data_IF_592080188684
#
_entry.id   IF_592080188684
#
_cell.length_a   1.000
_cell.length_b   1.000
_cell.length_c   1.000
_cell.angle_alpha   90.00
_cell.angle_beta   90.00
_cell.angle_gamma   90.00
#
_symmetry.space_group_name_H-M   'P 1'
#
loop_
_entity.id
_entity.type
_entity.pdbx_description
1 polymer ?
#
# COMPACT_ATOMS: atom_id res chain seq x y z
N UNK A 1 10.35 13.80 1.95
CA UNK A 1 10.31 12.38 2.21
C UNK A 1 10.04 11.84 1.41
N UNK A 2 10.44 10.38 1.49
CA UNK A 2 9.91 9.50 0.46
C UNK A 2 9.03 8.32 1.08
N UNK A 3 8.11 7.62 0.03
CA UNK A 3 7.05 6.48 1.10
C UNK A 3 6.96 5.87 -0.34
N UNK A 4 7.03 4.83 -0.06
CA UNK A 4 6.85 3.40 -1.03
C UNK A 4 5.01 2.80 -0.66
N UNK A 5 4.36 3.17 -1.50
CA UNK A 5 3.00 2.39 -1.69
C UNK A 5 2.81 1.46 -3.04
N UNK A 6 1.93 0.31 -2.38
CA UNK A 6 1.40 -0.60 -3.17
C UNK A 6 -0.30 -1.00 -2.93
N UNK A 7 -0.52 -1.11 -4.26
CA UNK A 7 -1.68 -1.26 -4.26
C UNK A 7 -1.41 -2.36 -5.58
N UNK A 8 -3.37 -3.23 -6.24
CA UNK A 8 -3.45 -3.83 -7.26
C UNK A 8 -5.18 -4.54 -7.41
N UNK A 9 -4.96 -5.02 -8.26
CA UNK A 9 -6.52 -5.89 -8.19
C UNK A 9 -6.24 -7.34 -7.05
N UNK A 10 -5.12 -7.94 -7.17
CA UNK A 10 -5.02 -9.03 -6.56
C UNK A 10 -5.37 -8.79 -5.01
N UNK A 11 -4.97 -7.84 -4.22
CA UNK A 11 -5.62 -7.02 -2.61
C UNK A 11 -7.23 -7.17 -2.76
N UNK A 12 -7.80 -7.43 -3.92
CA UNK A 12 -9.05 -7.20 -4.00
C UNK A 12 -9.53 -8.35 -4.23
N UNK A 13 -9.59 -9.40 -5.06
CA UNK A 13 -9.69 -10.54 -5.51
C UNK A 13 -9.47 -11.68 -4.74
N UNK A 14 -8.34 -11.63 -3.84
CA UNK A 14 -8.28 -12.36 -2.85
C UNK A 14 -9.08 -11.83 -1.56
N UNK A 15 -9.06 -10.80 -1.19
CA UNK A 15 -10.41 -9.77 -0.49
C UNK A 15 -9.12 -9.98 0.94
N UNK A 16 -7.94 -9.85 0.91
CA UNK A 16 -7.19 -8.67 1.19
C UNK A 16 -7.30 -7.59 2.26
N UNK A 17 -7.72 -7.18 1.49
CA UNK A 17 -8.18 -5.31 1.70
C UNK A 17 -9.35 -5.48 2.56
N UNK A 18 -9.83 -6.42 2.74
CA UNK A 18 -10.87 -6.46 3.59
C UNK A 18 -10.78 -7.27 4.91
N UNK A 19 -9.54 -7.93 5.52
CA UNK A 19 -9.60 -8.11 6.29
C UNK A 19 -9.12 -8.22 7.52
N UNK A 20 -10.25 -7.93 8.76
CA UNK A 20 -10.02 -7.49 10.03
C UNK A 20 -8.84 -7.17 10.57
N UNK A 21 -7.79 -7.59 10.46
CA UNK A 21 -6.19 -7.63 10.65
C UNK A 21 -5.98 -6.36 10.64
N UNK A 22 -6.14 -5.35 9.29
CA UNK A 22 -6.12 -4.22 9.03
C UNK A 22 -6.40 -3.13 10.40
N UNK A 23 -7.24 -3.54 11.03
CA UNK A 23 -8.37 -2.68 11.87
C UNK A 23 -7.78 -3.09 13.39
N UNK A 24 -6.61 -3.82 13.21
CA UNK A 24 -5.97 -3.90 14.89
C UNK A 24 -5.14 -2.94 15.49
N UNK A 25 -6.10 -2.43 16.60
CA UNK A 25 -5.04 -1.12 16.86
C UNK A 25 -3.74 -1.43 17.15
N UNK A 26 -2.95 -2.66 17.27
CA UNK A 26 -1.55 -2.23 17.24
C UNK A 26 -0.97 -2.48 16.04
N UNK A 27 -1.92 -2.86 15.28
CA UNK A 27 -1.56 -2.69 13.72
C UNK A 27 -1.68 -1.17 13.18
N UNK A 28 -2.43 -0.11 13.66
CA UNK A 28 -2.76 0.86 13.41
C UNK A 28 -1.88 1.47 13.84
N UNK A 29 -1.25 1.94 15.17
CA UNK A 29 -0.15 2.35 15.84
C UNK A 29 1.05 2.02 15.39
N UNK A 30 1.07 1.42 14.90
CA UNK A 30 2.71 1.09 14.12
C UNK A 30 3.25 -0.49 15.62
N UNK A 31 2.69 -0.86 16.21
CA UNK A 31 3.21 -1.06 16.99
C UNK A 31 3.49 -3.13 16.66
N UNK A 32 2.72 -3.12 15.76
CA UNK A 32 2.74 -4.68 15.03
C UNK A 32 2.52 -4.62 13.02
N UNK A 33 3.52 -5.70 12.63
CA UNK A 33 3.57 -5.41 11.27
C UNK A 33 1.75 -6.45 11.14
N UNK A 34 1.54 -6.26 10.09
CA UNK A 34 0.90 -7.02 8.89
C UNK A 34 1.56 -8.21 8.91
N UNK A 35 1.12 -9.37 9.36
CA UNK A 35 1.55 -10.80 8.74
C UNK A 35 0.92 -11.34 8.10
N UNK A 36 1.26 -11.53 6.50
CA UNK A 36 0.31 -12.49 5.44
C UNK A 36 0.66 -12.73 4.40
N UNK A 37 1.33 -13.66 4.08
CA UNK A 37 1.33 -14.46 3.11
C UNK A 37 0.50 -14.04 1.71
N UNK A 38 -0.04 -13.67 1.84
CA UNK A 38 -0.84 -12.94 0.11
C UNK A 38 -0.03 -11.05 0.43
N UNK A 39 1.06 -10.90 1.39
CA UNK A 39 1.32 -9.63 0.95
C UNK A 39 2.86 -9.87 0.12
N UNK A 40 3.05 -10.85 -0.59
CA UNK A 40 4.14 -11.47 -1.53
C UNK A 40 4.43 -10.45 -2.57
N UNK A 41 5.54 -9.44 -2.88
CA UNK A 41 5.64 -8.42 -3.83
C UNK A 41 6.98 -9.23 -4.35
N UNK A 42 6.82 -10.09 -5.40
CA UNK A 42 7.52 -11.06 -6.29
C UNK A 42 7.28 -12.61 -5.52
N UNK A 43 8.36 -13.21 -5.64
CA UNK A 43 8.61 -14.49 -5.20
C UNK A 43 8.75 -14.80 -3.87
N UNK A 44 9.46 -14.21 -3.71
CA UNK A 44 10.90 -13.96 -2.66
C UNK A 44 10.40 -13.67 -0.90
N UNK A 45 9.88 -11.94 -0.92
CA UNK A 45 9.91 -11.27 0.02
C UNK A 45 8.44 -10.40 0.05
N UNK A 46 8.25 -10.97 1.73
CA UNK A 46 6.67 -10.43 1.97
C UNK A 46 6.79 -8.51 2.06
N UNK A 47 5.79 -8.11 1.94
CA UNK A 47 5.47 -6.64 1.88
C UNK A 47 5.71 -6.18 3.34
N UNK A 48 6.74 -5.78 4.00
CA UNK A 48 6.19 -4.81 5.42
C UNK A 48 5.32 -3.51 5.35
N UNK A 49 4.64 -3.38 6.17
CA UNK A 49 3.60 -2.72 6.26
C UNK A 49 3.96 -1.60 7.33
N UNK A 50 3.52 -0.03 6.96
CA UNK A 50 3.83 0.90 7.98
C UNK A 50 1.92 0.80 8.07
N UNK A 51 1.70 0.36 9.21
CA UNK A 51 -0.04 0.34 9.24
C UNK A 51 -0.60 1.92 9.48
N UNK A 52 0.07 3.02 10.48
CA UNK A 52 -0.66 4.08 10.41
C UNK A 52 -0.50 4.70 9.14
N UNK A 53 -0.03 4.73 8.15
CA UNK A 53 -0.33 5.28 6.94
C UNK A 53 -0.63 4.42 5.75
N UNK A 54 -0.91 3.68 5.70
CA UNK A 54 -1.69 2.59 5.04
C UNK A 54 -3.34 3.22 4.90
N UNK A 55 -3.22 3.64 3.82
CA UNK A 55 -4.59 4.33 3.22
C UNK A 55 -5.55 3.54 2.88
N UNK A 56 -7.03 3.73 3.61
CA UNK A 56 -8.69 3.12 4.15
C UNK A 56 -9.12 4.16 2.89
N UNK A 57 -10.18 3.21 1.92
CA UNK A 57 -11.14 3.93 1.44
C UNK A 57 -12.57 3.33 2.81
N UNK A 58 -13.17 4.70 3.05
CA UNK A 58 -14.87 4.41 3.50
C UNK A 58 -15.74 5.08 3.18
N UNK A 59 -16.46 3.77 3.36
CA UNK A 59 -18.01 4.28 2.44
C UNK A 59 -17.88 4.27 1.19
N UNK A 60 -17.12 3.27 0.58
CA UNK A 60 -17.01 3.60 -0.95
C UNK A 60 -16.33 4.77 -1.45
N UNK A 61 -15.79 5.81 -0.65
CA UNK A 61 -14.98 7.02 -0.79
C UNK A 61 -14.17 6.92 -1.77
N UNK A 62 -13.14 6.46 -2.86
CA UNK A 62 -12.25 5.91 -3.19
C UNK A 62 -11.43 7.41 -3.46
N UNK A 63 -11.89 8.64 -3.25
CA UNK A 63 -11.42 10.23 -3.64
C UNK A 63 -10.71 10.65 -2.27
N UNK A 64 -11.33 10.47 -1.01
CA UNK A 64 -11.10 10.91 0.07
C UNK A 64 -10.92 9.93 1.40
N UNK A 65 -9.46 9.22 0.27
CA UNK A 65 -8.35 8.05 1.66
C UNK A 65 -8.42 8.97 3.22
N UNK A 66 -8.57 7.47 3.93
CA UNK A 66 -8.29 8.30 5.11
C UNK A 66 -6.98 7.17 5.70
N UNK A 67 -5.88 8.08 6.71
CA UNK A 67 -5.20 6.97 6.88
C UNK A 67 -5.35 6.10 8.35
N UNK A 68 -4.30 5.02 8.33
CA UNK A 68 -4.70 4.26 9.43
C UNK A 68 -4.61 4.55 11.00
N UNK A 69 -3.47 5.32 11.22
CA UNK A 69 -3.84 5.86 12.50
C UNK A 69 -4.93 6.95 12.34
N UNK A 70 -5.82 7.10 11.73
CA UNK A 70 -7.17 8.25 12.36
C UNK A 70 -7.92 6.93 12.31
N UNK A 71 -7.76 6.09 12.28
CA UNK A 71 -9.16 5.35 12.37
C UNK A 71 -9.16 4.54 13.55
N UNK A 72 -7.95 4.82 14.51
CA UNK A 72 -8.07 4.45 15.97
C UNK A 72 -8.82 4.62 16.40
N UNK A 73 -9.93 3.56 17.63
CA UNK A 73 -11.31 4.48 18.05
C UNK A 73 -12.61 4.68 17.44
N UNK A 74 -12.01 5.19 15.89
CA UNK A 74 -13.17 5.15 15.23
C UNK A 74 -14.70 3.69 15.43
N UNK A 75 -15.70 4.47 15.61
CA UNK A 75 -16.70 3.45 15.44
C UNK A 75 -17.08 3.03 13.77
N UNK A 76 -16.61 1.84 13.25
CA UNK A 76 -16.61 1.28 12.18
C UNK A 76 -17.65 0.00 11.87
N UNK A 77 -18.43 0.28 12.89
CA UNK A 77 -19.83 -0.69 12.80
C UNK A 77 -20.79 -0.05 11.89
N UNK A 78 -21.17 -0.85 10.94
CA UNK A 78 -22.36 -0.88 9.87
C UNK A 78 -21.71 0.32 8.53
N UNK A 79 -20.12 0.90 8.66
CA UNK A 79 -19.16 1.24 7.81
C UNK A 79 -18.69 0.27 6.83
N UNK A 80 -18.61 0.47 5.45
CA UNK A 80 -17.82 -0.71 4.41
C UNK A 80 -16.63 0.46 4.63
N UNK A 81 -15.22 -0.30 4.73
CA UNK A 81 -14.34 0.11 4.69
C UNK A 81 -13.88 -1.49 3.43
N UNK A 82 -11.94 -0.64 3.09
CA UNK A 82 -11.10 -1.63 2.43
C UNK A 82 -9.67 -0.78 2.55
N UNK A 83 -8.68 -1.30 2.46
CA UNK A 83 -7.69 -0.81 2.33
C UNK A 83 -7.38 0.00 0.88
N UNK A 84 -7.11 0.45 0.33
CA UNK A 84 -6.75 0.89 -0.85
C UNK A 84 -5.44 1.53 -1.58
N UNK A 85 -4.64 1.65 -0.88
CA UNK A 85 -3.15 1.77 -0.85
C UNK A 85 -2.42 1.75 0.39
N UNK A 86 -1.22 0.38 0.22
CA UNK A 86 -0.84 -0.08 1.30
C UNK A 86 0.56 0.83 1.23
N UNK A 87 1.20 0.97 2.08
CA UNK A 87 2.45 1.76 2.47
C UNK A 87 3.57 0.93 3.14
N UNK A 88 4.13 0.71 2.48
CA UNK A 88 5.70 0.11 3.09
C UNK A 88 6.31 0.15 4.11
N UNK A 89 6.63 -0.09 5.09
CA UNK A 89 7.56 0.19 5.91
C UNK A 89 8.90 0.35 6.16
N UNK A 90 9.63 1.94 5.63
CA UNK A 90 10.43 2.21 4.81
C UNK A 90 11.08 3.30 6.19
N UNK A 91 12.21 3.66 5.83
CA UNK A 91 12.98 4.55 6.51
C UNK A 91 12.93 5.97 6.09
N UNK A 92 11.90 5.92 5.22
CA UNK A 92 11.81 7.18 4.80
C UNK A 92 12.48 8.04 3.85
N UNK A 93 13.61 7.36 3.81
CA UNK A 93 14.76 7.49 2.39
C UNK A 93 13.97 7.32 0.88
N UNK A 94 15.05 7.71 -0.20
CA UNK A 94 14.20 6.74 -1.51
C UNK A 94 15.43 5.82 -1.69
N UNK A 95 16.33 5.80 -0.94
CA UNK A 95 17.45 4.24 -1.22
C UNK A 95 16.47 2.85 -0.59
N UNK A 96 15.81 3.46 0.41
CA UNK A 96 15.05 2.37 1.09
C UNK A 96 14.05 2.16 0.34
N UNK A 97 13.46 2.91 0.00
CA UNK A 97 12.06 2.38 -1.23
C UNK A 97 12.51 1.98 -2.30
N UNK A 98 13.79 2.09 -2.80
CA UNK A 98 13.80 1.28 -3.87
C UNK A 98 14.46 0.06 -3.87
N UNK A 99 14.75 -0.12 -2.67
CA UNK A 99 15.34 -1.50 -2.36
C UNK A 99 14.38 -2.86 -2.46
N UNK A 100 13.06 -1.96 -2.03
CA UNK A 100 11.68 -3.34 -1.98
C UNK A 100 12.10 -3.25 -3.88
N UNK A 101 11.79 -2.34 -4.52
CA UNK A 101 11.82 -2.28 -5.90
C UNK A 101 12.52 -3.43 -6.48
N UNK A 102 13.68 -3.19 -6.82
CA UNK A 102 14.76 -3.80 -7.10
C UNK A 102 15.07 -5.06 -6.48
N UNK A 103 14.29 -5.39 -5.21
CA UNK A 103 14.13 -6.94 -5.50
C UNK A 103 12.59 -7.47 -5.85
N UNK A 104 11.65 -6.86 -6.00
CA UNK A 104 10.81 -6.90 -7.39
C UNK A 104 10.72 -7.33 -8.76
N UNK A 105 11.97 -6.78 -9.02
CA UNK A 105 12.36 -6.19 -10.22
C UNK A 105 13.22 -7.50 -10.92
N UNK A 106 14.20 -7.83 -9.61
CA UNK A 106 14.97 -9.25 -9.70
C UNK A 106 13.87 -10.47 -9.91
N UNK A 107 12.91 -10.44 -9.36
CA UNK A 107 12.06 -11.73 -9.92
C UNK A 107 10.99 -11.51 -11.44
N UNK A 108 11.80 -10.19 -12.18
CA UNK A 108 11.60 -10.38 -13.70
C UNK A 108 9.94 -10.03 -13.66
N UNK A 109 9.02 -9.28 -12.76
CA UNK A 109 7.61 -9.70 -12.59
C UNK A 109 7.37 -7.75 -12.90
N UNK A 110 8.18 -7.04 -12.70
CA UNK A 110 7.21 -5.60 -12.41
C UNK A 110 8.43 -4.72 -13.65
N UNK A 111 7.96 -3.56 -14.36
CA UNK A 111 8.39 -3.13 -15.10
C UNK A 111 7.87 -1.48 -14.48
N UNK A 112 9.11 -0.33 -14.74
CA UNK A 112 8.36 1.23 -14.57
C UNK A 112 7.62 1.45 -15.63
N UNK A 113 6.64 2.17 -15.40
CA UNK A 113 5.09 2.77 -15.95
C UNK A 113 5.82 3.76 -16.68
N UNK A 114 5.84 3.68 -18.19
CA UNK A 114 6.03 4.76 -19.29
C UNK A 114 5.14 5.94 -19.19
N UNK A 115 3.63 5.34 -18.83
CA UNK A 115 2.45 6.38 -18.75
C UNK A 115 2.04 7.45 -17.67
N UNK A 116 2.33 8.68 -17.65
CA UNK A 116 2.12 9.23 -16.74
C UNK A 116 0.77 9.68 -16.22
N UNK A 117 -0.23 8.84 -15.61
CA UNK A 117 -1.73 8.84 -15.51
C UNK A 117 -1.86 10.54 -15.00
N UNK A 118 -2.76 11.26 -15.55
CA UNK A 118 -3.44 12.60 -15.61
C UNK A 118 -4.02 12.57 -13.82
N UNK A 119 -4.18 11.56 -13.21
CA UNK A 119 -4.56 11.92 -11.86
C UNK A 119 -3.32 11.08 -10.89
N UNK A 120 -3.40 11.90 -9.58
CA UNK A 120 -2.43 11.29 -8.46
C UNK A 120 -3.37 10.54 -8.09
N UNK A 121 -2.92 9.04 -8.12
CA UNK A 121 -3.47 8.00 -7.07
C UNK A 121 -3.01 7.59 -6.02
N UNK A 122 -2.24 8.52 -5.46
CA UNK A 122 -1.91 8.65 -3.85
C UNK A 122 -2.38 10.23 -3.33
N UNK A 123 -3.29 10.35 -2.34
CA UNK A 123 -3.30 11.70 -2.19
C UNK A 123 -2.26 12.16 -1.07
N UNK A 124 -1.80 11.99 -0.87
CA UNK A 124 -0.48 12.10 0.50
C UNK A 124 1.09 12.94 -0.44
N UNK A 125 0.93 13.05 -1.42
CA UNK A 125 2.24 13.53 -2.27
C UNK A 125 2.45 13.48 -3.22
N UNK A 126 3.28 13.42 -4.06
CA UNK A 126 3.67 13.44 -5.39
C UNK A 126 4.29 12.61 -5.76
N UNK A 127 3.74 11.45 -6.90
CA UNK A 127 4.17 10.22 -7.67
C UNK A 127 5.41 10.35 -8.24
N UNK A 128 6.27 9.98 -7.89
CA UNK A 128 7.75 9.99 -8.68
C UNK A 128 7.95 9.31 -9.65
N UNK A 129 7.31 8.15 -9.27
CA UNK A 129 7.96 7.06 -10.08
C UNK A 129 6.37 6.07 -10.08
N UNK A 130 5.94 5.13 -11.23
CA UNK A 130 5.52 3.95 -11.03
C UNK A 130 5.94 2.68 -11.47
N UNK A 131 5.83 1.47 -10.74
CA UNK A 131 6.12 0.58 -11.43
C UNK A 131 4.81 -0.90 -11.36
N UNK A 132 4.52 -1.45 -12.26
CA UNK A 132 3.15 -2.37 -12.80
C UNK A 132 3.84 -3.88 -12.71
N UNK A 133 3.28 -4.90 -12.15
CA UNK A 133 3.71 -6.33 -12.65
C UNK A 133 3.05 -6.21 -13.67
N UNK A 134 4.07 -7.57 -14.36
CA UNK A 134 3.66 -7.89 -15.69
C UNK A 134 2.18 -8.74 -15.96
N UNK A 135 1.71 -8.59 -14.86
CA UNK A 135 0.23 -9.22 -14.57
C UNK A 135 -1.14 -8.15 -13.92
N UNK A 136 -0.79 -7.14 -14.13
CA UNK A 136 -1.51 -5.82 -13.46
C UNK A 136 -1.64 -6.14 -12.24
N UNK A 137 -1.49 -7.36 -11.48
CA UNK A 137 -1.76 -7.59 -9.85
C UNK A 137 -1.00 -6.83 -8.87
N UNK A 138 0.05 -5.88 -8.95
CA UNK A 138 0.55 -5.24 -8.51
C UNK A 138 0.85 -4.13 -9.18
N UNK A 139 0.94 -2.57 -8.22
CA UNK A 139 1.37 -1.26 -8.90
C UNK A 139 2.28 -0.91 -7.58
N UNK A 140 3.24 -0.52 -7.87
CA UNK A 140 4.28 -0.33 -6.42
C UNK A 140 4.31 1.79 -7.65
N UNK A 141 4.15 2.44 -6.22
CA UNK A 141 4.50 3.89 -6.40
C UNK A 141 5.37 4.49 -5.27
N UNK A 142 6.40 5.32 -6.24
CA UNK A 142 7.37 6.13 -5.15
C UNK A 142 6.73 7.06 -5.04
N UNK A 143 6.56 8.18 -3.46
CA UNK A 143 5.78 9.16 -3.22
C UNK A 143 6.99 10.14 -2.66
N UNK A 144 7.18 11.63 -2.85
CA UNK A 144 7.29 12.29 -2.49
C UNK A 144 6.68 12.76 -1.52
N UNK A 145 6.42 12.99 -0.11
CA UNK A 145 6.06 13.61 0.84
C UNK A 145 6.64 14.83 1.30
#
# INVERSE_FOLDING_TARGET
MYALYAWGNFVSEVGLDRRPAWLDPAVLRGERQVVDESLMIGDTDTLLVDGPNTLFEIDGDDKNLVSGGELIGRDLSGVTWRVSRIRAATDGTREDALRIVAAAEEDGDFHEEDERHEYNSVPVGEIVTLWEDDHGQWTLALVEL
#
